data_IF_191114985176
#
_entry.id   IF_191114985176
#
_cell.length_a   1.000
_cell.length_b   1.000
_cell.length_c   1.000
_cell.angle_alpha   90.00
_cell.angle_beta   90.00
_cell.angle_gamma   90.00
#
_symmetry.space_group_name_H-M   'P 1'
#
loop_
_entity.id
_entity.type
_entity.pdbx_description
1 polymer ?
#
# COMPACT_ATOMS: atom_id res chain seq x y z
N UNK A 1 -0.24 25.17 -1.70
CA UNK A 1 0.02 24.17 -3.06
C UNK A 1 -0.51 22.81 -2.23
N UNK A 2 -0.87 21.78 -3.42
CA UNK A 2 -1.11 20.44 -2.96
C UNK A 2 0.35 20.05 -2.40
N UNK A 3 0.39 18.84 -1.40
CA UNK A 3 1.75 18.49 -1.31
C UNK A 3 2.26 17.82 -2.26
N UNK A 4 3.02 17.42 -3.48
CA UNK A 4 3.78 16.96 -4.36
C UNK A 4 4.40 15.52 -3.81
N UNK A 5 4.28 14.45 -4.38
CA UNK A 5 4.64 13.07 -4.21
C UNK A 5 6.37 13.68 -3.27
N UNK A 6 6.56 12.94 -2.23
CA UNK A 6 7.79 12.46 -1.74
C UNK A 6 9.10 11.77 -2.61
N UNK A 7 10.22 12.06 -2.60
CA UNK A 7 11.74 11.47 -2.52
C UNK A 7 11.20 9.50 -2.73
N UNK A 8 10.72 9.52 -1.46
CA UNK A 8 10.59 7.89 -0.42
C UNK A 8 9.89 7.32 -1.57
N UNK A 9 7.96 7.89 -1.60
CA UNK A 9 7.22 7.41 -2.70
C UNK A 9 7.51 6.99 -3.73
N UNK A 10 8.24 8.17 -4.38
CA UNK A 10 9.11 8.22 -6.34
C UNK A 10 9.71 6.54 -6.17
N UNK A 11 10.64 6.47 -4.93
CA UNK A 11 11.69 5.64 -4.52
C UNK A 11 10.98 4.01 -4.44
N UNK A 12 9.99 4.16 -4.25
CA UNK A 12 9.09 2.86 -3.82
C UNK A 12 8.61 2.68 -5.36
N UNK A 13 7.55 3.30 -5.78
CA UNK A 13 7.32 3.70 -7.04
C UNK A 13 8.28 3.02 -8.31
N UNK A 14 9.59 3.14 -8.11
CA UNK A 14 10.61 3.00 -8.99
C UNK A 14 10.99 1.56 -8.48
N UNK A 15 10.77 0.84 -7.93
CA UNK A 15 10.96 -0.13 -6.84
C UNK A 15 9.82 -1.39 -7.13
N UNK A 16 8.99 -0.90 -7.37
CA UNK A 16 7.59 -1.46 -7.53
C UNK A 16 8.20 -2.13 -9.25
N UNK A 17 7.98 -0.91 -9.95
CA UNK A 17 8.72 -0.60 -11.38
C UNK A 17 9.56 -1.82 -11.77
N UNK A 18 10.75 -1.92 -11.09
CA UNK A 18 11.87 -3.02 -11.17
C UNK A 18 11.61 -4.67 -10.70
N UNK A 19 10.91 -4.45 -9.74
CA UNK A 19 10.29 -5.83 -9.05
C UNK A 19 9.43 -6.48 -10.33
N UNK A 20 8.48 -5.89 -10.76
CA UNK A 20 7.68 -5.87 -12.56
C UNK A 20 9.18 -6.58 -13.68
N UNK A 21 9.58 -5.58 -13.89
CA UNK A 21 10.87 -5.86 -14.79
C UNK A 21 11.40 -7.34 -14.60
N UNK A 22 12.09 -7.42 -13.48
CA UNK A 22 12.41 -9.40 -13.19
C UNK A 22 11.36 -9.88 -13.08
N UNK A 23 10.16 -9.79 -12.79
CA UNK A 23 9.39 -10.73 -12.88
C UNK A 23 9.28 -11.25 -15.03
N UNK A 24 8.99 -10.00 -15.51
CA UNK A 24 9.02 -10.08 -17.21
C UNK A 24 9.80 -10.90 -17.57
N UNK A 25 11.27 -10.64 -16.52
CA UNK A 25 12.66 -11.10 -17.39
C UNK A 25 12.80 -12.41 -16.62
N UNK A 26 11.80 -13.09 -16.29
CA UNK A 26 11.83 -14.49 -15.62
C UNK A 26 12.80 -14.30 -14.51
N UNK A 27 13.45 -13.69 -13.91
CA UNK A 27 14.55 -13.27 -12.54
C UNK A 27 13.78 -13.36 -11.68
N UNK A 28 14.10 -14.34 -10.54
CA UNK A 28 13.65 -14.97 -9.28
C UNK A 28 14.13 -14.05 -8.39
N UNK A 29 13.76 -12.84 -7.62
CA UNK A 29 14.00 -11.86 -6.99
C UNK A 29 13.43 -12.08 -5.34
N UNK A 30 12.47 -13.09 -5.04
CA UNK A 30 11.78 -13.25 -4.08
C UNK A 30 12.77 -13.51 -2.70
N UNK A 31 12.39 -12.40 -1.51
CA UNK A 31 13.25 -12.58 -0.01
C UNK A 31 14.98 -12.08 -0.73
N UNK A 32 15.32 -11.70 -1.88
CA UNK A 32 16.73 -11.46 -1.85
C UNK A 32 16.65 -10.02 -1.06
N UNK A 33 18.23 -9.53 -1.13
CA UNK A 33 18.51 -8.35 -0.87
C UNK A 33 18.50 -7.58 -2.05
N UNK A 34 18.02 -6.28 -2.56
CA UNK A 34 18.24 -5.54 -2.97
C UNK A 34 19.60 -4.86 -3.38
N UNK A 35 20.94 -5.78 -2.43
CA UNK A 35 22.31 -4.92 -2.93
C UNK A 35 22.43 -6.21 -4.02
N UNK A 36 22.15 -7.10 -4.33
CA UNK A 36 22.55 -8.24 -5.06
C UNK A 36 22.18 -8.41 -6.40
N UNK A 37 21.26 -6.38 -6.70
CA UNK A 37 20.21 -6.69 -8.12
C UNK A 37 20.81 -7.39 -9.50
N UNK A 38 20.16 -8.40 -9.83
CA UNK A 38 20.80 -8.77 -10.98
C UNK A 38 21.00 -7.63 -12.05
N UNK A 39 21.57 -7.76 -13.48
CA UNK A 39 21.59 -7.02 -14.10
C UNK A 39 20.02 -6.95 -15.10
N UNK A 40 18.84 -6.22 -15.11
CA UNK A 40 18.20 -6.29 -16.14
C UNK A 40 17.64 -5.21 -17.22
N UNK A 41 17.44 -5.38 -18.12
CA UNK A 41 17.55 -4.44 -19.49
C UNK A 41 16.40 -3.41 -19.50
N UNK A 42 16.88 -2.26 -19.94
CA UNK A 42 15.92 -1.31 -20.01
C UNK A 42 14.78 -1.50 -20.73
N UNK A 43 14.74 -2.14 -21.55
CA UNK A 43 13.78 -2.63 -22.12
C UNK A 43 12.51 -3.30 -21.29
N UNK A 44 12.90 -4.21 -20.28
CA UNK A 44 12.09 -4.67 -19.43
C UNK A 44 11.27 -3.47 -18.58
N UNK A 45 12.37 -3.27 -17.89
CA UNK A 45 11.79 -1.51 -16.80
C UNK A 45 11.49 -0.70 -17.98
N UNK A 46 11.38 -0.58 -18.98
CA UNK A 46 10.66 0.51 -20.09
C UNK A 46 9.32 0.12 -20.27
N UNK A 47 8.92 -1.24 -20.47
CA UNK A 47 7.98 -2.28 -20.86
C UNK A 47 6.75 -2.30 -19.53
N UNK A 48 7.64 -2.64 -18.06
CA UNK A 48 6.93 -2.78 -16.69
C UNK A 48 6.12 -1.16 -16.53
N UNK A 49 7.02 -0.44 -16.55
CA UNK A 49 6.34 1.37 -16.13
C UNK A 49 5.48 1.33 -16.85
N UNK A 50 5.21 1.39 -17.80
CA UNK A 50 4.12 1.30 -19.29
C UNK A 50 2.90 0.37 -19.13
N UNK A 51 3.21 -1.05 -19.07
CA UNK A 51 1.98 -1.75 -18.09
C UNK A 51 1.48 -1.34 -17.20
N UNK A 52 2.53 -1.07 -15.78
CA UNK A 52 2.16 -0.89 -14.64
C UNK A 52 0.83 0.14 -14.45
N UNK A 53 1.44 1.26 -15.16
CA UNK A 53 1.16 2.61 -15.42
C UNK A 53 -0.50 2.65 -15.92
N UNK A 54 -0.51 1.79 -17.36
CA UNK A 54 -1.61 1.70 -18.02
C UNK A 54 -2.65 0.81 -17.30
N UNK A 55 -2.38 -0.23 -16.21
CA UNK A 55 -3.47 -0.83 -15.28
C UNK A 55 -3.75 0.04 -14.34
N UNK A 56 -3.30 0.96 -14.05
CA UNK A 56 -3.74 1.45 -12.97
C UNK A 56 -4.45 2.40 -13.46
N UNK A 57 -5.02 3.08 -14.46
CA UNK A 57 -5.36 3.84 -15.68
C UNK A 57 -7.02 3.14 -15.54
N UNK A 58 -7.13 1.66 -16.05
CA UNK A 58 -8.00 1.20 -16.33
C UNK A 58 -8.34 0.84 -14.98
N UNK A 59 -7.86 0.43 -13.92
CA UNK A 59 -8.34 0.13 -12.78
C UNK A 59 -8.93 1.38 -11.63
N UNK A 60 -8.77 2.75 -12.39
CA UNK A 60 -8.90 3.63 -12.09
C UNK A 60 -10.27 4.21 -11.92
N UNK A 61 -10.68 5.04 -11.42
CA UNK A 61 -11.78 6.15 -11.83
C UNK A 61 -11.77 7.09 -12.64
N UNK A 62 -10.75 7.15 -13.30
CA UNK A 62 -9.91 8.34 -14.02
C UNK A 62 -10.71 8.29 -15.72
N UNK A 63 -11.90 8.50 -16.04
CA UNK A 63 -12.25 8.17 -16.78
C UNK A 63 -12.12 9.33 -17.65
N UNK A 64 -11.74 9.38 -18.77
CA UNK A 64 -11.35 10.55 -19.89
C UNK A 64 -11.80 10.69 -21.01
N UNK A 65 -13.12 9.73 -20.71
CA UNK A 65 -13.99 9.56 -22.31
C UNK A 65 -14.61 11.14 -22.36
N UNK A 66 -14.82 11.40 -21.42
CA UNK A 66 -15.66 12.74 -21.55
C UNK A 66 -15.40 14.36 -20.99
N UNK A 67 -13.64 14.19 -21.25
CA UNK A 67 -12.79 15.24 -20.87
C UNK A 67 -12.10 15.80 -21.79
N UNK A 68 -12.91 17.50 -21.70
CA UNK A 68 -12.18 18.12 -22.98
C UNK A 68 -11.33 19.06 -22.39
N UNK A 69 -9.93 18.64 -23.04
CA UNK A 69 -8.88 19.98 -22.35
C UNK A 69 -8.92 21.18 -22.39
N UNK A 70 -9.27 21.70 -20.94
CA UNK A 70 -9.20 23.05 -20.63
C UNK A 70 -10.55 23.55 -20.62
N UNK A 71 -11.92 22.92 -21.11
CA UNK A 71 -12.90 23.43 -21.11
C UNK A 71 -13.47 24.05 -20.14
N UNK A 72 -12.95 24.25 -18.71
CA UNK A 72 -13.51 24.76 -17.27
C UNK A 72 -12.05 25.80 -16.81
N UNK A 73 -11.05 25.95 -17.66
CA UNK A 73 -10.06 26.64 -17.18
C UNK A 73 -10.62 28.44 -16.68
N UNK A 74 -11.20 28.99 -17.96
CA UNK A 74 -11.65 30.05 -17.46
C UNK A 74 -12.69 30.27 -16.14
N UNK A 75 -13.50 29.50 -16.31
CA UNK A 75 -14.18 29.32 -14.59
C UNK A 75 -13.92 28.71 -13.62
N UNK A 76 -13.08 27.95 -13.79
CA UNK A 76 -12.05 27.65 -12.87
C UNK A 76 -11.09 29.24 -11.94
N UNK A 77 -10.70 29.43 -12.85
CA UNK A 77 -9.36 30.71 -12.51
C UNK A 77 -10.29 31.79 -12.03
N UNK A 78 -11.65 32.34 -13.04
CA UNK A 78 -12.10 33.28 -11.96
C UNK A 78 -12.65 33.04 -10.54
N UNK A 79 -13.11 31.75 -10.42
CA UNK A 79 -13.68 31.38 -9.28
C UNK A 79 -12.53 31.48 -8.31
N UNK A 80 -11.68 30.96 -8.15
CA UNK A 80 -10.41 31.06 -7.39
C UNK A 80 -9.76 32.33 -7.38
N UNK A 81 -9.31 33.10 -8.40
CA UNK A 81 -9.01 34.80 -7.96
C UNK A 81 -10.10 35.15 -7.09
N UNK A 82 -11.71 35.14 -7.14
CA UNK A 82 -12.73 36.13 -7.04
C UNK A 82 -12.67 35.31 -4.88
N UNK A 83 -12.27 34.00 -4.43
CA UNK A 83 -12.31 33.40 -3.15
C UNK A 83 -10.91 34.30 -2.85
N UNK A 84 -9.97 34.46 -3.38
CA UNK A 84 -8.61 34.53 -2.37
C UNK A 84 -8.77 36.11 -2.53
N UNK A 85 -9.31 36.89 -3.68
CA UNK A 85 -9.51 38.35 -3.35
C UNK A 85 -10.62 38.97 -2.02
N UNK A 86 -11.30 38.41 -1.91
CA UNK A 86 -12.79 38.29 -0.86
C UNK A 86 -12.08 37.68 0.56
N UNK A 87 -10.95 37.36 0.80
CA UNK A 87 -9.98 37.06 1.72
C UNK A 87 -9.33 38.27 2.72
N UNK A 88 -9.43 38.23 3.86
CA UNK A 88 -8.61 39.27 4.41
C UNK A 88 -7.17 38.31 4.50
N UNK A 89 -6.04 38.47 3.70
CA UNK A 89 -4.98 38.59 3.01
C UNK A 89 -3.92 39.01 2.93
N UNK A 90 -2.77 39.13 3.26
CA UNK A 90 -1.79 40.14 2.62
C UNK A 90 -1.34 39.57 1.13
N UNK A 91 -1.35 41.10 0.33
CA UNK A 91 -0.90 40.99 -1.25
C UNK A 91 -0.22 40.18 -1.61
N UNK A 92 1.15 39.64 -0.83
CA UNK A 92 1.88 38.27 -0.82
C UNK A 92 1.02 37.38 -0.71
N UNK A 93 0.19 36.90 0.44
CA UNK A 93 0.07 35.88 0.35
C UNK A 93 -0.85 35.78 -0.89
N UNK A 94 -1.83 36.53 -0.97
CA UNK A 94 -2.61 36.47 -2.21
C UNK A 94 -2.21 35.78 -3.78
N UNK A 95 -0.99 35.95 -3.56
CA UNK A 95 -0.29 36.16 -5.15
C UNK A 95 0.33 34.75 -5.35
N UNK A 96 0.85 34.16 -3.48
CA UNK A 96 1.31 32.88 -3.56
C UNK A 96 0.18 31.72 -3.69
N UNK A 97 -0.70 32.18 -2.78
CA UNK A 97 -1.61 31.76 -3.33
C UNK A 97 -2.55 30.84 -4.94
N UNK A 98 -2.46 32.29 -5.30
CA UNK A 98 -2.93 31.94 -7.16
C UNK A 98 -1.73 31.27 -7.81
N UNK A 99 -0.88 32.08 -7.11
CA UNK A 99 0.10 31.33 -8.17
C UNK A 99 0.64 29.69 -7.62
N UNK A 100 0.52 29.20 -6.24
CA UNK A 100 0.29 27.61 -6.23
C UNK A 100 -0.82 26.83 -6.98
N UNK A 101 -2.18 27.73 -6.83
CA UNK A 101 -3.10 27.36 -7.59
C UNK A 101 -3.45 27.06 -9.37
N UNK A 102 -2.28 28.07 -10.03
CA UNK A 102 -2.44 27.95 -11.42
C UNK A 102 -1.30 26.57 -11.68
N UNK A 103 -0.23 26.58 -10.66
CA UNK A 103 0.90 25.48 -10.80
C UNK A 103 -0.31 24.20 -10.49
N UNK A 104 -1.05 23.78 -9.41
CA UNK A 104 -1.57 22.73 -9.35
C UNK A 104 -2.65 22.34 -10.39
N UNK A 105 -3.47 23.90 -11.21
CA UNK A 105 -4.38 23.15 -12.17
C UNK A 105 -3.66 23.00 -13.38
N UNK A 106 -2.30 23.55 -14.08
CA UNK A 106 -1.50 23.48 -15.08
C UNK A 106 -1.03 21.73 -14.53
N UNK A 107 -0.71 21.18 -13.97
CA UNK A 107 -0.05 20.18 -13.78
C UNK A 107 -1.26 19.06 -13.98
N UNK A 108 -2.63 18.92 -12.89
CA UNK A 108 -3.98 18.78 -13.49
C UNK A 108 -4.12 18.45 -14.77
N UNK A 109 -4.46 19.27 -15.38
CA UNK A 109 -4.33 19.09 -16.71
C UNK A 109 -3.46 18.33 -17.86
N UNK A 110 -2.08 19.01 -17.49
CA UNK A 110 -1.44 18.01 -18.77
C UNK A 110 -1.34 16.90 -18.15
N UNK A 111 -1.67 16.06 -16.86
CA UNK A 111 -1.79 14.77 -16.71
C UNK A 111 -3.07 14.04 -17.04
N UNK A 112 -4.45 14.42 -16.99
CA UNK A 112 -5.41 14.34 -18.01
C UNK A 112 -5.30 14.47 -19.39
N UNK A 113 -4.16 15.00 -19.77
CA UNK A 113 -4.01 15.06 -21.35
C UNK A 113 -3.25 14.24 -21.74
N UNK A 114 -1.98 13.66 -20.90
CA UNK A 114 -1.06 12.71 -21.10
C UNK A 114 -2.18 11.43 -21.12
N UNK A 115 -3.45 11.69 -20.53
CA UNK A 115 -4.27 10.14 -20.26
C UNK A 115 -4.75 9.88 -20.94
N UNK A 116 -5.29 11.70 -21.65
CA UNK A 116 -6.13 11.25 -23.22
C UNK A 116 -5.73 10.83 -24.00
N UNK A 117 -4.49 11.35 -24.33
CA UNK A 117 -3.71 11.00 -25.39
C UNK A 117 -2.82 9.56 -25.82
N UNK A 118 -2.36 9.28 -24.30
CA UNK A 118 -1.30 8.38 -24.28
C UNK A 118 -2.08 7.08 -23.30
N UNK A 119 -3.06 7.03 -22.85
CA UNK A 119 -3.67 5.77 -21.76
C UNK A 119 -2.59 5.88 -20.69
N UNK A 120 -1.67 7.34 -20.55
CA UNK A 120 -0.61 7.08 -19.38
C UNK A 120 -0.89 8.48 -18.68
N UNK A 121 0.50 8.76 -17.68
CA UNK A 121 0.53 9.42 -16.81
C UNK A 121 1.75 9.64 -16.37
N UNK A 122 2.32 10.95 -16.17
CA UNK A 122 3.66 11.57 -15.36
C UNK A 122 4.00 10.53 -14.20
N UNK A 123 4.85 9.94 -13.82
CA UNK A 123 5.76 9.80 -12.27
C UNK A 123 6.81 10.91 -12.01
N UNK A 124 6.96 12.25 -12.19
CA UNK A 124 8.05 13.21 -12.31
C UNK A 124 7.50 13.92 -10.94
N UNK A 125 8.16 14.08 -9.67
CA UNK A 125 7.67 15.24 -8.86
C UNK A 125 7.14 15.75 -8.90
N UNK A 126 7.14 16.65 -9.80
CA UNK A 126 6.67 18.12 -10.11
C UNK A 126 5.20 17.94 -10.70
N UNK A 127 4.70 16.98 -11.26
CA UNK A 127 3.39 16.57 -12.26
C UNK A 127 2.41 15.39 -11.23
N UNK A 128 2.68 14.76 -9.98
CA UNK A 128 2.24 13.74 -9.07
C UNK A 128 1.72 14.09 -7.91
N UNK A 129 0.46 14.63 -7.77
CA UNK A 129 0.72 15.12 -6.04
C UNK A 129 0.21 13.68 -5.02
N UNK A 130 0.86 13.87 -3.94
CA UNK A 130 1.37 13.06 -2.94
C UNK A 130 0.15 12.08 -2.81
N UNK A 131 -1.33 11.95 -2.82
CA UNK A 131 -2.10 11.43 -2.37
C UNK A 131 -2.15 10.49 -3.65
N UNK A 132 -2.15 10.96 -4.97
CA UNK A 132 -2.38 10.40 -6.55
C UNK A 132 -0.97 9.62 -6.20
N UNK A 133 -0.13 9.37 -5.46
CA UNK A 133 1.15 8.73 -5.67
C UNK A 133 1.32 7.72 -4.47
N UNK A 134 -0.20 8.07 -3.33
CA UNK A 134 0.10 7.47 -2.58
C UNK A 134 -0.91 5.85 -2.94
N UNK A 135 -1.99 6.35 -3.77
CA UNK A 135 -2.94 5.65 -4.49
C UNK A 135 -2.51 4.92 -5.39
N UNK A 136 -1.71 5.14 -6.26
CA UNK A 136 -0.74 4.44 -7.33
C UNK A 136 -0.04 3.35 -6.28
N UNK A 137 1.00 3.75 -5.14
CA UNK A 137 1.50 2.94 -4.80
C UNK A 137 0.72 1.83 -4.03
N UNK A 138 -0.35 2.10 -3.30
CA UNK A 138 -1.25 1.06 -2.83
C UNK A 138 -1.92 -0.08 -4.06
N UNK A 139 -2.07 0.63 -4.87
CA UNK A 139 -2.46 -0.22 -6.08
C UNK A 139 -1.44 -1.16 -6.77
N UNK A 140 -0.28 -0.66 -6.95
CA UNK A 140 1.07 -1.82 -7.26
C UNK A 140 1.06 -2.58 -6.19
N UNK A 141 1.32 -2.77 -4.95
CA UNK A 141 1.35 -3.63 -3.66
C UNK A 141 0.47 -4.13 -3.52
N UNK A 142 -1.27 -3.49 -3.94
CA UNK A 142 -2.30 -5.08 -3.80
C UNK A 142 -2.36 -5.69 -5.60
N UNK A 143 -1.84 -5.33 -6.40
CA UNK A 143 -1.28 -6.01 -7.83
C UNK A 143 -0.62 -6.90 -7.78
N UNK A 144 0.51 -6.62 -6.98
CA UNK A 144 1.60 -7.45 -6.81
C UNK A 144 1.40 -8.58 -5.73
N UNK A 145 0.67 -8.41 -4.84
CA UNK A 145 0.48 -9.59 -4.10
C UNK A 145 -1.04 -10.27 -4.48
N UNK A 146 -1.57 -9.83 -5.32
CA UNK A 146 -2.55 -10.30 -6.21
C UNK A 146 -2.11 -11.96 -6.75
N UNK A 147 -1.14 -10.87 -7.54
CA UNK A 147 -0.79 -11.56 -8.64
C UNK A 147 0.89 -12.22 -8.56
N UNK A 148 1.03 -12.36 -7.19
CA UNK A 148 2.19 -13.27 -6.44
C UNK A 148 3.56 -12.82 -7.33
N UNK A 149 3.40 -11.56 -7.25
CA UNK A 149 4.89 -10.92 -8.40
C UNK A 149 5.37 -10.84 -6.65
N UNK A 150 7.16 -11.70 -7.02
CA UNK A 150 8.28 -11.39 -6.10
C UNK A 150 8.45 -9.93 -5.89
N UNK A 151 8.93 -9.33 -4.87
CA UNK A 151 9.37 -8.61 -4.30
C UNK A 151 10.39 -8.43 -3.55
N UNK A 152 11.24 -7.31 -3.26
CA UNK A 152 12.41 -6.84 -2.39
C UNK A 152 11.83 -6.92 -1.04
N UNK A 153 12.65 -7.69 -0.38
CA UNK A 153 12.35 -7.87 1.61
C UNK A 153 12.73 -6.00 1.68
N UNK A 154 13.82 -4.84 1.22
CA UNK A 154 13.61 -3.58 1.39
C UNK A 154 11.84 -2.83 1.26
N UNK A 155 10.98 -3.52 0.01
CA UNK A 155 9.58 -2.94 -0.27
C UNK A 155 8.87 -3.56 0.69
N UNK A 156 8.81 -4.48 1.15
CA UNK A 156 8.02 -4.89 2.25
C UNK A 156 8.10 -4.68 3.69
N UNK A 157 9.43 -3.88 4.30
CA UNK A 157 9.44 -2.99 5.01
C UNK A 157 9.61 -1.51 4.79
N UNK A 158 9.45 -0.77 3.92
CA UNK A 158 9.49 0.32 3.37
C UNK A 158 7.70 0.87 3.20
N UNK A 159 6.68 -0.60 2.90
CA UNK A 159 5.71 -0.54 2.88
C UNK A 159 5.01 -0.39 4.02
N UNK A 160 5.54 -1.72 4.67
CA UNK A 160 4.79 -2.10 6.07
C UNK A 160 5.25 -0.46 7.25
N UNK A 161 6.26 0.33 7.04
CA UNK A 161 6.74 1.42 7.70
C UNK A 161 5.20 2.36 7.06
N UNK A 162 4.80 2.46 5.94
CA UNK A 162 3.26 3.33 5.64
C UNK A 162 2.10 2.65 5.68
N UNK A 163 1.98 1.25 5.39
CA UNK A 163 0.76 1.08 5.52
C UNK A 163 0.73 -0.39 6.32
N UNK A 164 1.06 -0.28 7.20
CA UNK A 164 1.48 -1.49 8.43
C UNK A 164 0.10 -2.59 8.57
N UNK A 165 -0.79 -2.07 8.72
CA UNK A 165 -2.40 -2.88 8.81
C UNK A 165 -2.33 -3.38 7.81
N UNK A 166 -2.63 -2.47 6.73
CA UNK A 166 -2.41 -3.57 4.92
C UNK A 166 -1.94 -4.40 4.45
N UNK A 167 -0.67 -4.03 4.90
CA UNK A 167 0.93 -4.75 4.37
C UNK A 167 0.25 -6.25 5.96
N UNK A 168 -0.07 -6.26 6.50
CA UNK A 168 -0.15 -7.47 7.77
C UNK A 168 -1.44 -8.65 7.33
N UNK A 169 -2.62 -7.28 7.11
CA UNK A 169 -3.33 -7.93 6.11
C UNK A 169 -3.13 -8.95 4.92
N UNK A 170 -2.33 -8.37 4.21
CA UNK A 170 -1.93 -9.43 2.92
C UNK A 170 -1.10 -10.28 3.69
N UNK A 171 -0.17 -10.18 4.50
CA UNK A 171 0.83 -11.48 4.95
C UNK A 171 -0.14 -12.64 6.02
N UNK A 172 -1.41 -12.17 5.95
CA UNK A 172 -2.02 -12.87 6.72
C UNK A 172 -2.85 -13.86 5.70
N UNK A 173 -3.45 -13.47 4.64
CA UNK A 173 -4.06 -13.90 3.81
C UNK A 173 -3.16 -14.73 2.96
N UNK A 174 -1.61 -14.07 2.70
CA UNK A 174 -0.74 -15.09 2.02
C UNK A 174 -0.15 -16.58 3.07
N UNK A 175 -0.92 -16.47 4.61
CA UNK A 175 -0.24 -17.32 5.42
C UNK A 175 1.00 -17.14 5.43
N UNK A 176 2.36 -16.21 4.91
CA UNK A 176 3.72 -15.95 4.97
C UNK A 176 3.96 -14.95 6.70
N UNK A 177 4.95 -15.48 7.18
CA UNK A 177 5.49 -14.81 8.61
C UNK A 177 5.63 -13.12 8.48
N UNK A 178 5.26 -12.56 9.48
CA UNK A 178 5.58 -11.25 9.02
C UNK A 178 6.89 -11.04 10.02
N UNK A 179 7.76 -11.66 10.50
CA UNK A 179 8.90 -11.60 11.27
C UNK A 179 10.00 -12.09 10.26
N UNK A 180 9.58 -13.42 9.45
CA UNK A 180 10.95 -14.16 8.64
C UNK A 180 10.73 -14.59 7.63
N UNK A 181 9.56 -13.85 6.64
CA UNK A 181 8.80 -14.06 5.55
C UNK A 181 8.62 -15.69 4.85
N UNK A 182 8.55 -16.38 5.74
CA UNK A 182 8.40 -17.69 5.65
C UNK A 182 7.25 -18.05 5.22
N UNK A 183 6.95 -18.96 4.17
CA UNK A 183 5.58 -19.62 4.01
C UNK A 183 4.84 -20.04 4.94
N UNK A 184 3.74 -20.57 4.86
CA UNK A 184 2.93 -21.87 5.63
C UNK A 184 3.01 -21.10 7.22
N UNK A 185 3.07 -19.89 7.35
CA UNK A 185 2.78 -19.25 8.73
C UNK A 185 1.31 -19.67 9.48
N UNK A 186 1.36 -19.44 10.75
CA UNK A 186 0.09 -20.42 11.68
C UNK A 186 -0.26 -19.15 12.18
N UNK A 187 -2.02 -18.78 12.29
CA UNK A 187 -2.46 -17.74 13.19
C UNK A 187 -1.89 -17.62 14.43
N UNK A 188 -1.33 -16.62 15.45
CA UNK A 188 -1.45 -16.26 16.43
C UNK A 188 -2.22 -15.03 17.11
N UNK A 189 -2.79 -15.47 18.32
CA UNK A 189 -3.47 -14.86 19.04
C UNK A 189 -2.75 -13.87 19.93
N UNK A 190 -2.27 -12.42 19.70
CA UNK A 190 -1.58 -11.25 20.13
C UNK A 190 -2.17 -10.98 21.10
N UNK A 191 -3.61 -9.92 21.10
CA UNK A 191 -4.56 -9.54 22.47
C UNK A 191 -4.88 -10.83 23.22
N UNK A 192 -5.76 -11.39 22.99
CA UNK A 192 -6.42 -12.17 23.64
C UNK A 192 -6.29 -13.91 23.31
N UNK A 193 -5.51 -14.67 24.01
CA UNK A 193 -5.28 -15.75 23.52
C UNK A 193 -6.52 -16.48 23.78
N UNK A 194 -6.41 -17.58 22.97
CA UNK A 194 -7.58 -18.54 22.76
C UNK A 194 -8.06 -19.07 24.12
N UNK A 195 -6.99 -19.40 24.93
CA UNK A 195 -7.62 -19.97 26.23
C UNK A 195 -8.46 -18.75 27.25
N UNK A 196 -7.57 -17.57 27.09
CA UNK A 196 -8.41 -16.56 27.63
C UNK A 196 -9.61 -16.18 27.50
N UNK A 197 -9.83 -16.82 26.33
CA UNK A 197 -11.55 -16.37 25.22
C UNK A 197 -12.33 -17.44 25.55
N UNK A 198 -11.74 -18.46 26.64
CA UNK A 198 -12.48 -19.77 26.46
C UNK A 198 -12.80 -20.78 25.64
N UNK A 199 -11.87 -21.05 24.66
CA UNK A 199 -11.24 -21.92 23.56
C UNK A 199 -12.14 -21.12 22.27
N UNK A 200 -11.31 -21.57 21.30
CA UNK A 200 -11.77 -21.73 19.86
C UNK A 200 -13.08 -21.15 19.70
N UNK A 201 -13.92 -22.40 20.42
CA UNK A 201 -15.63 -22.12 20.25
C UNK A 201 -16.18 -20.80 20.45
N UNK A 202 -15.54 -19.91 21.09
CA UNK A 202 -15.82 -18.66 21.20
C UNK A 202 -15.15 -17.75 20.83
N UNK A 203 -13.98 -17.81 19.78
CA UNK A 203 -13.15 -16.94 19.17
C UNK A 203 -14.16 -16.50 17.99
N UNK A 204 -14.65 -15.35 17.94
CA UNK A 204 -15.20 -14.55 17.24
C UNK A 204 -14.40 -13.87 16.04
N UNK A 205 -12.91 -13.22 16.79
CA UNK A 205 -12.17 -12.76 15.17
C UNK A 205 -12.28 -11.33 15.85
N UNK A 206 -13.28 -10.61 16.04
CA UNK A 206 -13.73 -9.05 16.16
C UNK A 206 -13.18 -9.02 17.72
N UNK A 207 -12.30 -7.30 17.67
CA UNK A 207 -11.75 -7.07 18.07
C UNK A 207 -10.53 -7.83 19.10
N UNK A 208 -10.16 -8.74 18.75
CA UNK A 208 -9.12 -9.31 18.80
C UNK A 208 -7.84 -9.20 18.04
N UNK A 209 -6.78 -9.23 17.62
CA UNK A 209 -5.33 -9.16 17.26
C UNK A 209 -4.38 -10.39 16.78
N UNK A 210 -4.18 -10.12 15.44
CA UNK A 210 -3.77 -11.54 14.66
C UNK A 210 -2.48 -11.28 14.45
N UNK A 211 -1.36 -11.96 13.84
CA UNK A 211 -0.38 -12.16 12.88
C UNK A 211 0.16 -13.66 12.56
N UNK A 212 0.07 -13.81 11.45
CA UNK A 212 0.86 -14.90 10.98
C UNK A 212 2.26 -15.19 11.26
N UNK A 213 2.51 -15.71 11.80
CA UNK A 213 3.86 -16.48 12.90
C UNK A 213 4.44 -18.22 12.16
N UNK A 214 5.82 -17.99 11.98
CA UNK A 214 6.56 -19.04 11.49
C UNK A 214 5.88 -20.17 12.87
N UNK A 215 6.91 -21.38 12.70
CA UNK A 215 5.98 -21.94 14.39
C UNK A 215 7.30 -21.67 15.65
N UNK A 216 8.35 -21.25 14.88
CA UNK A 216 9.47 -20.71 15.97
C UNK A 216 8.81 -19.47 16.99
N UNK A 217 8.21 -18.49 16.43
CA UNK A 217 7.37 -17.29 16.81
C UNK A 217 6.31 -17.84 17.22
N UNK A 218 5.88 -18.87 16.75
CA UNK A 218 4.22 -18.73 17.30
C UNK A 218 4.07 -19.57 18.20
N UNK A 219 5.06 -20.63 19.16
CA UNK A 219 5.06 -21.30 20.08
C UNK A 219 5.26 -20.90 21.21
N UNK A 220 6.40 -19.39 20.89
CA UNK A 220 6.42 -18.40 22.12
C UNK A 220 5.28 -17.65 22.67
N UNK A 221 4.47 -17.97 21.64
CA UNK A 221 2.81 -16.74 22.27
C UNK A 221 2.22 -17.97 22.73
N UNK A 222 1.99 -19.16 22.32
CA UNK A 222 0.73 -19.80 22.87
C UNK A 222 1.12 -21.23 23.81
N UNK A 223 2.40 -21.35 23.90
CA UNK A 223 2.72 -22.33 25.17
C UNK A 223 4.13 -21.46 26.30
N UNK A 224 3.86 -20.23 26.13
CA UNK A 224 4.55 -19.46 27.53
C UNK A 224 6.15 -19.88 27.81
N UNK A 225 6.80 -20.47 27.00
CA UNK A 225 8.07 -20.88 27.57
C UNK A 225 9.13 -20.40 27.09
N UNK A 226 10.10 -19.90 28.17
CA UNK A 226 11.08 -19.24 27.84
C UNK A 226 11.17 -17.69 27.47
N UNK A 227 9.99 -17.49 28.26
CA UNK A 227 9.78 -15.51 27.94
C UNK A 227 9.21 -14.79 26.45
N UNK A 228 8.98 -15.73 25.86
CA UNK A 228 8.93 -16.26 24.29
C UNK A 228 7.88 -14.92 23.87
N UNK A 229 6.76 -14.54 24.62
CA UNK A 229 5.68 -13.43 24.05
C UNK A 229 6.30 -12.36 24.14
N UNK A 230 7.55 -12.08 25.63
CA UNK A 230 8.29 -10.59 25.54
C UNK A 230 9.31 -10.53 24.24
N UNK A 231 9.64 -11.71 23.95
CA UNK A 231 10.77 -11.74 23.04
C UNK A 231 10.42 -11.63 21.88
N UNK A 232 8.83 -12.30 21.35
CA UNK A 232 7.98 -11.93 19.97
C UNK A 232 7.66 -10.15 20.11
N UNK A 233 6.96 -9.40 20.93
CA UNK A 233 6.56 -8.37 21.30
C UNK A 233 7.72 -6.88 21.06
N UNK A 234 9.32 -7.52 21.47
CA UNK A 234 10.33 -6.89 21.47
C UNK A 234 10.74 -7.03 20.00
N UNK A 235 10.57 -7.97 19.04
CA UNK A 235 10.86 -8.54 17.83
C UNK A 235 9.98 -7.41 16.86
N UNK A 236 8.66 -7.37 17.49
CA UNK A 236 7.89 -6.78 16.47
C UNK A 236 7.86 -5.05 17.09
N UNK A 237 8.28 -4.61 17.77
CA UNK A 237 8.86 -3.14 18.11
C UNK A 237 10.33 -2.68 17.53
N UNK A 238 11.10 -3.77 17.23
CA UNK A 238 12.57 -3.50 16.38
C UNK A 238 12.14 -3.38 15.10
N UNK A 239 11.29 -4.30 14.23
CA UNK A 239 10.68 -4.27 13.18
C UNK A 239 9.58 -3.46 12.97
N UNK A 240 9.08 -2.76 13.75
CA UNK A 240 8.04 -1.94 13.68
C UNK A 240 6.84 -2.20 13.44
N UNK A 241 6.34 -3.56 13.52
CA UNK A 241 4.63 -4.29 13.42
C UNK A 241 3.88 -4.45 14.14
N UNK A 242 3.13 -3.85 13.83
CA UNK A 242 1.94 -3.56 14.50
C UNK A 242 0.96 -4.97 14.46
N UNK A 243 0.28 -5.46 15.44
CA UNK A 243 -0.38 -6.69 15.43
C UNK A 243 -1.88 -6.25 14.14
N UNK A 244 -2.47 -7.30 13.58
CA UNK A 244 -3.84 -6.98 13.03
C UNK A 244 -4.97 -6.97 13.56
N UNK A 245 -5.67 -6.24 14.48
CA UNK A 245 -7.01 -5.94 15.13
C UNK A 245 -8.11 -6.24 13.72
N UNK A 246 -8.83 -7.31 14.23
CA UNK A 246 -9.98 -7.56 13.50
C UNK A 246 -11.02 -6.24 13.82
N UNK A 247 -11.23 -5.68 12.74
CA UNK A 247 -12.38 -4.28 12.82
C UNK A 247 -13.79 -4.62 12.25
N UNK A 248 -13.85 -5.53 11.52
CA UNK A 248 -14.67 -5.91 10.58
C UNK A 248 -15.35 -7.58 10.96
N UNK A 249 -16.92 -7.77 10.14
CA UNK A 249 -17.45 -9.49 9.88
C UNK A 249 -16.34 -9.42 8.53
N UNK A 250 -16.71 -8.86 7.57
CA UNK A 250 -15.71 -9.54 6.25
C UNK A 250 -14.18 -9.53 6.26
N UNK A 251 -13.75 -9.07 7.30
CA UNK A 251 -12.13 -9.47 7.93
C UNK A 251 -12.55 -10.84 8.31
N UNK A 252 -12.81 -11.08 9.29
CA UNK A 252 -13.58 -12.62 9.57
C UNK A 252 -13.94 -13.42 8.59
N UNK A 253 -14.66 -13.26 7.90
CA UNK A 253 -15.28 -14.27 6.65
C UNK A 253 -14.17 -14.55 5.66
N UNK A 254 -13.01 -13.56 5.67
CA UNK A 254 -12.21 -13.99 4.74
C UNK A 254 -10.97 -14.51 5.25
N UNK A 255 -10.45 -14.01 6.52
CA UNK A 255 -9.82 -15.41 7.10
C UNK A 255 -9.56 -16.45 7.35
N UNK A 256 -11.55 -16.66 7.96
CA UNK A 256 -11.92 -18.01 7.92
C UNK A 256 -11.84 -18.96 6.93
N UNK A 257 -11.51 -18.47 5.60
CA UNK A 257 -11.63 -19.34 4.29
C UNK A 257 -10.30 -19.63 4.36
N UNK A 258 -9.08 -19.30 5.02
CA UNK A 258 -8.20 -19.44 4.83
C UNK A 258 -7.51 -20.11 6.24
N UNK A 259 -7.65 -19.68 7.43
CA UNK A 259 -7.06 -20.64 8.27
C UNK A 259 -8.17 -21.23 9.15
N UNK A 260 -8.50 -22.75 8.55
CA UNK A 260 -9.43 -23.48 8.81
C UNK A 260 -9.10 -23.73 10.34
N UNK A 261 -10.62 -24.15 11.18
CA UNK A 261 -10.65 -24.07 12.63
C UNK A 261 -10.17 -23.17 13.52
N UNK A 262 -9.94 -21.98 12.84
CA UNK A 262 -10.24 -20.49 14.02
C UNK A 262 -11.90 -20.00 13.30
N UNK A 263 -11.44 -19.17 14.30
CA UNK A 263 -12.94 -18.28 14.09
C UNK A 263 -14.32 -18.55 14.51
N UNK A 264 -14.04 -19.99 14.67
CA UNK A 264 -15.50 -20.88 15.54
C UNK A 264 -16.69 -20.05 15.82
N UNK A 265 -15.93 -18.95 16.90
CA UNK A 265 -17.40 -18.56 17.65
C UNK A 265 -18.21 -17.51 16.60
N UNK A 266 -17.14 -17.14 15.35
CA UNK A 266 -18.16 -16.23 14.10
C UNK A 266 -19.41 -17.11 13.36
N UNK A 267 -20.24 -16.43 13.75
CA UNK A 267 -21.44 -17.08 12.77
C UNK A 267 -21.74 -15.82 11.42
N UNK A 268 -21.78 -16.91 10.43
CA UNK A 268 -22.02 -16.55 8.85
C UNK A 268 -23.66 -15.83 9.00
N UNK A 269 -24.11 -14.35 9.30
CA UNK A 269 -25.11 -13.74 9.02
C UNK A 269 -25.30 -13.66 7.11
#
# INVERSE_FOLDING_TARGET
MSKRMSRENQKLIYWFIDCYAYYLAGIEINWRTSKEKPRVSDYFKYKAKEYLKKKYIVSSEKNVKDYKPFSNLESKLKNKIMSVLERNYTNETKVSVLTDSLLDFTTEEMQMLLIKLDGTFSLALKMISNDEAIKFTNYLFDFFMQKDIPMWQEMHELYRSQENRKWVYWMLKKKICVITGKPNAQLAHISKSAGALGGYKYDKGVGNSYLPLSMEWHIGVDHGVGGGRNKLMDKLKELNIEPFEIKTDEEVKELKKIYKGHFKGFTEK
#
